data_IF_598142014509
#
_entry.id   IF_598142014509
#
_cell.length_a   1.000
_cell.length_b   1.000
_cell.length_c   1.000
_cell.angle_alpha   90.00
_cell.angle_beta   90.00
_cell.angle_gamma   90.00
#
_symmetry.space_group_name_H-M   'P 1'
#
loop_
_entity.id
_entity.type
_entity.pdbx_description
1 polymer ?
#
# COMPACT_ATOMS: atom_id res chain seq x y z
N UNK A 1 -3.31 -24.56 -18.71
CA UNK A 1 -3.30 -25.37 -17.44
C UNK A 1 -4.76 -24.98 -16.62
N UNK A 2 -5.09 -23.53 -15.86
CA UNK A 2 -6.22 -23.34 -15.30
C UNK A 2 -7.48 -23.85 -15.92
N UNK A 3 -7.59 -23.90 -17.25
CA UNK A 3 -9.03 -24.06 -17.99
C UNK A 3 -9.08 -25.71 -17.85
N UNK A 4 -7.97 -26.10 -17.90
CA UNK A 4 -8.04 -27.72 -17.84
C UNK A 4 -8.37 -28.72 -16.48
N UNK A 5 -7.90 -27.58 -15.95
CA UNK A 5 -8.06 -27.85 -14.58
C UNK A 5 -9.26 -27.58 -13.46
N UNK A 6 -10.21 -26.50 -14.15
CA UNK A 6 -11.25 -26.03 -13.79
C UNK A 6 -12.67 -26.65 -14.49
N UNK A 7 -12.05 -27.90 -15.68
CA UNK A 7 -13.16 -28.67 -16.66
C UNK A 7 -12.38 -29.72 -16.90
N UNK A 8 -11.97 -30.33 -15.22
CA UNK A 8 -11.09 -31.83 -15.15
C UNK A 8 -12.63 -32.73 -15.25
N UNK A 9 -13.78 -32.67 -15.37
CA UNK A 9 -14.58 -33.58 -15.12
C UNK A 9 -15.50 -33.87 -16.72
N UNK A 10 -14.73 -32.86 -17.53
CA UNK A 10 -15.22 -32.96 -19.21
C UNK A 10 -13.49 -33.61 -19.83
N UNK A 11 -12.93 -33.75 -18.78
CA UNK A 11 -11.21 -34.43 -20.05
C UNK A 11 -11.63 -35.79 -19.63
N UNK A 12 -11.48 -36.84 -21.12
CA UNK A 12 -11.24 -37.52 -21.17
C UNK A 12 -9.78 -38.61 -20.65
N UNK A 13 -9.60 -39.84 -20.28
CA UNK A 13 -8.85 -40.13 -19.55
C UNK A 13 -7.03 -40.30 -20.30
N UNK A 14 -7.10 -39.62 -21.64
CA UNK A 14 -5.92 -39.40 -22.17
C UNK A 14 -5.53 -37.85 -22.07
N UNK A 15 -6.70 -37.46 -22.09
CA UNK A 15 -6.69 -35.47 -21.91
C UNK A 15 -5.90 -35.88 -20.15
N UNK A 16 -6.49 -36.36 -19.77
CA UNK A 16 -5.83 -36.07 -17.77
C UNK A 16 -4.62 -36.82 -17.96
N UNK A 17 -4.31 -37.90 -18.11
CA UNK A 17 -2.66 -38.28 -18.48
C UNK A 17 -1.74 -37.45 -18.92
N UNK A 18 -2.30 -36.64 -19.89
CA UNK A 18 -1.28 -35.59 -20.78
C UNK A 18 -1.31 -34.52 -19.63
N UNK A 19 -1.97 -34.25 -19.18
CA UNK A 19 -2.02 -33.34 -18.15
C UNK A 19 -1.08 -33.32 -16.70
N UNK A 20 -1.17 -34.77 -16.38
CA UNK A 20 -0.04 -35.44 -15.49
C UNK A 20 1.09 -35.23 -15.41
N UNK A 21 1.25 -35.92 -16.91
CA UNK A 21 2.55 -35.64 -17.60
C UNK A 21 3.46 -34.70 -18.01
N UNK A 22 2.14 -33.45 -17.93
CA UNK A 22 2.93 -31.71 -18.57
C UNK A 22 3.00 -31.36 -16.96
N UNK A 23 2.18 -31.45 -15.66
CA UNK A 23 2.68 -31.26 -14.17
C UNK A 23 4.03 -32.06 -13.51
N UNK A 24 4.44 -33.29 -14.31
CA UNK A 24 5.38 -33.69 -13.73
C UNK A 24 6.61 -34.06 -14.63
N UNK A 25 6.68 -33.38 -15.57
CA UNK A 25 7.43 -33.58 -16.80
C UNK A 25 9.04 -33.35 -16.19
N UNK A 26 9.32 -32.90 -15.08
CA UNK A 26 10.62 -32.18 -14.57
C UNK A 26 10.86 -30.63 -15.76
N UNK A 27 10.59 -30.05 -16.13
CA UNK A 27 11.06 -28.91 -16.44
C UNK A 27 10.94 -27.43 -15.56
N UNK A 28 11.19 -26.69 -16.13
CA UNK A 28 12.00 -25.86 -15.38
C UNK A 28 10.53 -24.68 -15.03
N UNK A 29 9.49 -24.89 -16.05
CA UNK A 29 8.18 -24.06 -15.51
C UNK A 29 7.02 -25.29 -14.19
N UNK A 30 7.45 -26.01 -14.18
CA UNK A 30 6.91 -27.50 -13.69
C UNK A 30 6.05 -26.63 -12.42
N UNK A 31 6.49 -25.84 -11.20
CA UNK A 31 6.36 -25.27 -10.29
C UNK A 31 5.15 -24.95 -10.40
N UNK A 32 5.11 -23.47 -11.17
CA UNK A 32 4.38 -22.60 -11.99
C UNK A 32 2.83 -23.20 -12.26
N UNK A 33 2.71 -24.36 -13.39
CA UNK A 33 1.99 -25.46 -13.94
C UNK A 33 1.03 -25.62 -12.43
N UNK A 34 1.85 -26.44 -11.76
CA UNK A 34 1.63 -26.79 -10.18
C UNK A 34 0.72 -25.95 -9.36
N UNK A 35 1.57 -24.88 -9.11
CA UNK A 35 1.07 -23.77 -8.40
C UNK A 35 -0.33 -23.54 -8.74
N UNK A 36 -0.74 -23.16 -10.65
CA UNK A 36 -2.02 -22.83 -11.13
C UNK A 36 -2.97 -23.65 -11.01
N UNK A 37 -2.27 -24.71 -11.12
CA UNK A 37 -3.25 -26.06 -10.64
C UNK A 37 -3.91 -26.25 -9.31
N UNK A 38 -3.54 -25.72 -8.47
CA UNK A 38 -3.43 -26.14 -6.91
C UNK A 38 -4.13 -24.89 -6.06
N UNK A 39 -4.34 -23.64 -7.25
CA UNK A 39 -4.58 -22.29 -6.67
C UNK A 39 -6.51 -22.30 -7.16
N UNK A 40 -6.22 -23.38 -8.02
CA UNK A 40 -8.00 -23.17 -8.96
C UNK A 40 -9.10 -23.18 -7.04
N UNK A 41 -10.54 -22.77 -7.78
CA UNK A 41 -11.46 -23.26 -6.41
C UNK A 41 -11.84 -24.03 -6.03
N UNK A 42 -11.74 -25.50 -7.15
CA UNK A 42 -12.14 -26.45 -7.00
C UNK A 42 -10.94 -27.52 -7.80
N UNK A 43 -9.35 -27.42 -7.20
CA UNK A 43 -8.34 -28.16 -7.75
C UNK A 43 -8.83 -29.59 -7.42
N UNK A 44 -8.93 -30.81 -8.04
CA UNK A 44 -8.96 -32.44 -8.26
C UNK A 44 -8.25 -32.58 -7.55
N UNK A 45 -8.96 -33.67 -6.68
CA UNK A 45 -8.16 -34.41 -5.53
C UNK A 45 -7.25 -35.13 -6.43
N UNK A 46 -7.59 -35.97 -7.47
CA UNK A 46 -6.26 -36.83 -7.88
C UNK A 46 -5.29 -35.95 -8.27
N UNK A 47 -5.40 -34.22 -8.63
CA UNK A 47 -4.28 -33.47 -9.06
C UNK A 47 -3.31 -33.73 -7.68
N UNK A 48 -4.51 -32.98 -6.46
CA UNK A 48 -3.65 -32.35 -5.27
C UNK A 48 -3.24 -33.86 -4.46
N UNK A 49 -3.46 -35.08 -4.69
CA UNK A 49 -2.83 -36.24 -4.53
C UNK A 49 -1.53 -36.73 -4.92
N UNK A 50 -1.61 -36.05 -6.59
CA UNK A 50 -0.44 -35.91 -6.65
C UNK A 50 0.78 -35.03 -6.69
N UNK A 51 0.34 -34.10 -6.34
CA UNK A 51 1.40 -32.96 -6.45
C UNK A 51 1.84 -32.67 -4.89
N UNK A 52 1.02 -32.88 -3.65
CA UNK A 52 1.11 -32.95 -2.36
C UNK A 52 1.85 -34.16 -1.68
N UNK A 53 2.24 -33.55 -1.06
CA UNK A 53 3.07 -34.97 -0.28
C UNK A 53 1.75 -36.29 0.66
N UNK A 54 2.18 -37.06 0.92
CA UNK A 54 1.01 -37.89 1.34
C UNK A 54 0.56 -37.61 2.35
N UNK A 55 -1.15 -37.95 2.28
CA UNK A 55 -1.45 -37.01 4.20
C UNK A 55 -1.88 -36.02 4.03
N UNK A 56 -1.13 -34.81 3.01
CA UNK A 56 -1.28 -33.37 2.53
C UNK A 56 -2.77 -33.35 1.91
N UNK A 57 -3.81 -32.32 2.38
CA UNK A 57 -4.33 -32.09 1.28
C UNK A 57 -5.13 -30.40 1.81
N UNK A 58 -5.30 -29.40 0.67
CA UNK A 58 -6.11 -28.43 0.84
C UNK A 58 -6.99 -27.99 1.61
N UNK A 59 -7.57 -28.81 2.13
CA UNK A 59 -8.27 -28.48 3.50
C UNK A 59 -7.63 -28.65 5.03
N UNK A 60 -6.80 -28.86 4.73
CA UNK A 60 -5.87 -28.75 6.35
C UNK A 60 -5.68 -27.39 6.07
N UNK A 61 -5.48 -27.01 7.78
CA UNK A 61 -5.45 -25.37 8.73
C UNK A 61 -3.74 -24.88 7.49
N UNK A 62 -3.86 -23.67 7.51
CA UNK A 62 -3.01 -22.68 7.10
C UNK A 62 -1.74 -23.23 6.73
N UNK A 63 -1.17 -22.79 8.63
CA UNK A 63 -0.39 -23.54 9.35
C UNK A 63 0.80 -25.21 8.52
N UNK A 64 -0.34 -25.67 9.03
CA UNK A 64 0.14 -27.61 8.51
C UNK A 64 0.39 -27.23 6.54
N UNK A 65 -0.06 -26.38 5.95
CA UNK A 65 -0.01 -26.48 4.11
C UNK A 65 1.65 -26.03 4.30
N UNK A 66 1.93 -24.62 5.12
CA UNK A 66 2.80 -23.93 5.15
C UNK A 66 3.95 -24.79 5.15
N UNK A 67 3.96 -25.72 6.16
CA UNK A 67 5.09 -26.54 7.06
C UNK A 67 5.61 -27.82 6.04
N UNK A 68 4.32 -27.98 5.69
CA UNK A 68 3.87 -29.59 4.72
C UNK A 68 4.44 -29.56 3.46
N UNK A 69 3.81 -28.65 2.73
CA UNK A 69 4.01 -28.00 0.79
C UNK A 69 5.63 -28.42 0.66
N UNK A 70 6.25 -28.75 -0.14
CA UNK A 70 7.49 -28.47 -0.84
C UNK A 70 7.73 -26.95 -0.73
N UNK A 71 8.64 -26.22 -0.50
CA UNK A 71 9.06 -24.59 -0.37
C UNK A 71 8.91 -24.20 -1.99
N UNK A 72 9.43 -24.96 -2.55
CA UNK A 72 9.40 -23.88 -3.62
C UNK A 72 8.20 -24.57 -4.78
N UNK A 73 7.16 -24.96 -4.10
CA UNK A 73 5.67 -25.11 -4.76
C UNK A 73 4.54 -24.36 -3.85
N UNK A 74 5.15 -23.93 -2.29
CA UNK A 74 4.33 -23.08 -1.59
C UNK A 74 4.63 -21.92 -1.82
N UNK A 75 5.86 -21.23 -2.03
CA UNK A 75 6.37 -20.11 -3.20
C UNK A 75 5.52 -19.64 -4.10
N UNK A 76 5.37 -20.68 -5.09
CA UNK A 76 5.17 -20.67 -6.09
C UNK A 76 3.23 -20.63 -6.11
N UNK A 77 2.75 -21.14 -5.95
CA UNK A 77 1.28 -20.92 -5.23
C UNK A 77 0.90 -19.62 -4.37
N UNK A 78 1.09 -19.42 -3.32
CA UNK A 78 1.41 -17.70 -2.97
C UNK A 78 1.66 -16.70 -3.88
N UNK A 79 2.77 -16.91 -4.76
CA UNK A 79 2.92 -15.90 -5.86
C UNK A 79 1.74 -15.78 -6.94
N UNK A 80 1.37 -17.08 -7.34
CA UNK A 80 0.01 -17.31 -8.40
C UNK A 80 -1.10 -16.60 -7.97
N UNK A 81 -1.52 -17.17 -6.55
CA UNK A 81 -2.75 -16.71 -6.04
C UNK A 81 -2.49 -14.83 -5.85
N UNK A 82 -1.51 -14.37 -5.30
CA UNK A 82 -1.37 -13.00 -5.04
C UNK A 82 -1.02 -12.31 -6.30
N UNK A 83 -0.93 -13.05 -7.86
CA UNK A 83 -0.71 -12.15 -8.93
C UNK A 83 0.35 -11.44 -9.30
N UNK A 84 1.22 -11.84 -8.24
CA UNK A 84 2.61 -10.97 -8.53
C UNK A 84 3.81 -11.64 -8.21
N UNK A 85 5.18 -11.55 -8.95
CA UNK A 85 5.18 -10.09 -9.44
C UNK A 85 4.31 -10.79 -10.87
N UNK A 86 4.76 -9.86 -12.07
CA UNK A 86 3.92 -9.39 -13.36
C UNK A 86 4.78 -10.71 -14.18
N UNK A 87 4.05 -11.77 -14.72
CA UNK A 87 2.55 -11.43 -15.83
C UNK A 87 1.85 -12.07 -14.70
N UNK A 88 1.62 -12.91 -13.45
CA UNK A 88 0.86 -13.62 -13.00
C UNK A 88 -0.84 -12.84 -12.55
N UNK A 89 -0.38 -11.60 -12.27
CA UNK A 89 -1.63 -10.65 -12.79
C UNK A 89 -2.86 -10.79 -13.76
N UNK A 90 -1.82 -10.65 -14.97
CA UNK A 90 -2.38 -10.12 -16.37
C UNK A 90 -2.66 -12.06 -17.05
N UNK A 91 -2.72 -12.78 -16.11
CA UNK A 91 -2.91 -13.93 -16.89
C UNK A 91 -4.55 -14.82 -16.36
N UNK A 92 -5.03 -13.70 -15.54
CA UNK A 92 -5.85 -14.06 -14.82
C UNK A 92 -6.39 -14.97 -13.85
N UNK A 93 -5.52 -15.56 -13.28
CA UNK A 93 -5.49 -16.92 -12.36
C UNK A 93 -5.47 -16.51 -10.78
N UNK A 94 -5.07 -15.59 -10.43
CA UNK A 94 -4.92 -14.80 -9.03
C UNK A 94 -6.19 -14.67 -8.17
N UNK A 95 -6.54 -14.79 -7.34
CA UNK A 95 -7.46 -14.45 -5.99
C UNK A 95 -8.15 -16.31 -6.60
N UNK A 96 -8.00 -16.81 -6.96
CA UNK A 96 -8.71 -17.70 -7.76
C UNK A 96 -8.32 -19.23 -6.06
N UNK A 97 -9.36 -20.08 -5.50
CA UNK A 97 -8.95 -20.95 -4.82
C UNK A 97 -9.09 -19.95 -3.11
N UNK A 98 -9.66 -18.64 -3.04
CA UNK A 98 -9.39 -17.75 -1.61
C UNK A 98 -9.75 -18.49 -0.64
N UNK A 99 -10.45 -19.23 -1.11
CA UNK A 99 -11.32 -20.38 0.96
C UNK A 99 -9.76 -21.20 1.55
N UNK A 100 -8.98 -21.73 0.44
CA UNK A 100 -7.56 -22.29 0.52
C UNK A 100 -6.96 -20.99 1.14
N UNK A 101 -6.22 -20.27 -0.10
CA UNK A 101 -5.03 -19.57 0.10
C UNK A 101 -4.99 -18.06 0.68
N UNK A 102 -6.39 -17.64 0.75
CA UNK A 102 -6.30 -16.38 1.51
C UNK A 102 -5.82 -16.58 2.64
N UNK A 103 -6.42 -17.34 4.18
CA UNK A 103 -5.64 -18.15 5.20
C UNK A 103 -4.29 -18.12 5.03
N UNK A 104 -3.71 -18.96 3.77
CA UNK A 104 -2.07 -19.31 3.96
C UNK A 104 -1.42 -18.24 3.74
N UNK A 105 -2.09 -17.02 2.85
CA UNK A 105 -1.19 -15.97 3.01
C UNK A 105 -1.37 -15.02 4.38
N UNK A 106 -2.13 -14.72 4.93
CA UNK A 106 -2.89 -14.52 5.95
C UNK A 106 -1.51 -15.07 7.29
N UNK A 107 -1.45 -16.43 7.13
CA UNK A 107 -0.66 -17.31 8.49
C UNK A 107 0.65 -16.77 8.01
N UNK A 108 1.11 -16.68 6.68
CA UNK A 108 2.23 -16.03 6.36
C UNK A 108 2.93 -14.62 6.70
N UNK A 109 1.62 -13.56 6.69
CA UNK A 109 1.72 -12.62 7.12
C UNK A 109 2.15 -12.40 8.72
N UNK A 110 1.40 -13.16 9.48
CA UNK A 110 2.01 -13.15 10.77
C UNK A 110 3.60 -14.06 11.18
N UNK A 111 4.24 -14.44 10.37
CA UNK A 111 5.48 -14.89 11.09
C UNK A 111 6.21 -13.88 9.85
N UNK A 112 6.98 -13.06 10.60
CA UNK A 112 8.04 -12.02 9.87
C UNK A 112 9.52 -13.17 9.19
N UNK A 113 9.77 -14.10 9.77
CA UNK A 113 11.06 -14.63 9.42
C UNK A 113 10.50 -15.49 8.06
N UNK A 114 9.44 -15.59 7.76
CA UNK A 114 8.92 -16.21 6.45
C UNK A 114 9.78 -15.69 5.38
N UNK A 115 10.09 -16.71 4.30
CA UNK A 115 10.54 -15.85 2.81
C UNK A 115 9.63 -14.90 2.76
N UNK A 116 8.21 -14.77 2.71
CA UNK A 116 7.51 -14.58 1.83
C UNK A 116 6.25 -13.33 2.49
N UNK A 117 6.96 -13.54 3.69
CA UNK A 117 6.33 -12.37 4.39
C UNK A 117 5.84 -10.92 3.41
N UNK A 118 6.93 -10.14 3.22
CA UNK A 118 6.61 -8.76 2.39
C UNK A 118 5.49 -9.31 1.23
N UNK A 119 5.66 -10.60 0.38
CA UNK A 119 4.85 -10.72 -0.23
C UNK A 119 3.54 -10.79 -0.33
N UNK A 120 3.34 -11.41 1.21
CA UNK A 120 1.97 -11.64 1.79
C UNK A 120 1.57 -10.40 2.63
N UNK A 121 2.07 -9.33 2.86
CA UNK A 121 1.76 -7.97 3.01
C UNK A 121 1.00 -7.15 2.35
N UNK A 122 2.14 -7.20 0.70
CA UNK A 122 1.67 -6.48 -0.37
C UNK A 122 -0.15 -6.76 -0.69
N UNK A 123 -0.35 -8.14 -1.04
CA UNK A 123 -1.14 -8.58 -0.88
C UNK A 123 -2.18 -8.27 0.12
N UNK A 124 -1.85 -8.53 1.35
CA UNK A 124 -3.06 -8.01 2.25
C UNK A 124 -3.05 -6.66 2.26
N UNK A 125 -2.11 -5.81 1.98
CA UNK A 125 -2.43 -4.88 2.24
C UNK A 125 -2.76 -3.86 0.43
N UNK A 126 -3.13 -4.51 -0.38
CA UNK A 126 -3.55 -4.24 -1.05
C UNK A 126 -5.45 -4.70 -1.40
N UNK A 127 -5.79 -6.47 -1.01
CA UNK A 127 -7.38 -6.70 -0.86
C UNK A 127 -7.66 -6.78 0.46
N UNK A 128 -7.30 -5.97 1.69
CA UNK A 128 -7.35 -6.42 3.13
C UNK A 128 -7.92 -4.77 3.38
N UNK A 129 -9.27 -4.72 4.83
CA UNK A 129 -9.78 -3.83 5.14
C UNK A 129 -8.88 -3.13 6.22
N UNK A 130 -9.11 -1.62 7.04
CA UNK A 130 -8.21 -1.65 8.25
C UNK A 130 -8.66 -2.50 9.48
N UNK A 131 -9.83 -3.10 9.44
CA UNK A 131 -9.98 -4.43 10.79
C UNK A 131 -8.96 -5.42 10.37
N UNK A 132 -9.49 -5.85 9.60
CA UNK A 132 -8.02 -6.97 8.98
C UNK A 132 -7.29 -7.17 9.21
N UNK A 133 -6.22 -5.87 8.37
CA UNK A 133 -5.03 -5.45 8.75
C UNK A 133 -4.84 -4.99 10.79
N UNK A 134 -5.46 -4.59 11.04
CA UNK A 134 -5.30 -4.49 12.10
C UNK A 134 -5.31 -5.77 13.07
N UNK A 135 -6.01 -6.65 13.48
CA UNK A 135 -5.63 -8.08 13.36
C UNK A 135 -4.49 -8.40 13.18
N UNK A 136 -3.72 -8.10 12.35
CA UNK A 136 -2.64 -9.05 11.89
C UNK A 136 -1.33 -8.44 12.42
N UNK A 137 -1.22 -7.10 12.59
CA UNK A 137 -0.63 -6.06 13.70
C UNK A 137 -0.67 -6.21 14.90
N UNK A 138 -2.02 -6.69 15.49
CA UNK A 138 -1.67 -6.96 17.01
C UNK A 138 -1.51 -8.08 17.08
N UNK A 139 -1.36 -9.74 16.28
CA UNK A 139 -0.68 -10.44 16.58
C UNK A 139 0.81 -10.59 16.22
N UNK A 140 1.50 -9.65 15.75
CA UNK A 140 2.96 -9.54 15.27
C UNK A 140 3.54 -8.83 16.56
N UNK A 141 2.65 -7.47 17.39
CA UNK A 141 2.97 -7.10 18.25
C UNK A 141 4.13 -6.12 17.89
N UNK A 142 4.60 -5.50 19.67
CA UNK A 142 5.77 -4.29 19.14
C UNK A 142 6.73 -4.69 17.85
N UNK A 143 7.45 -6.18 18.72
CA UNK A 143 8.48 -6.64 18.00
C UNK A 143 8.69 -6.68 16.61
N UNK A 144 7.46 -6.34 15.29
CA UNK A 144 7.42 -5.99 13.94
C UNK A 144 7.45 -5.11 14.03
N UNK A 145 7.13 -4.02 14.62
CA UNK A 145 5.99 -2.89 14.26
C UNK A 145 6.95 -1.81 13.50
N UNK A 146 8.42 -1.68 13.58
CA UNK A 146 9.36 -0.73 12.94
C UNK A 146 9.02 -1.70 11.42
N UNK A 147 8.97 -2.62 11.27
CA UNK A 147 8.91 -3.25 9.80
C UNK A 147 7.41 -2.88 9.25
N UNK A 148 6.88 -3.53 9.86
CA UNK A 148 5.02 -2.86 9.64
C UNK A 148 5.37 -1.69 9.03
N UNK A 149 5.60 -0.86 9.79
CA UNK A 149 5.50 0.55 9.81
C UNK A 149 5.99 1.02 7.95
N UNK A 150 7.14 0.20 7.70
CA UNK A 150 8.30 0.27 6.47
C UNK A 150 7.07 -0.08 5.72
N UNK A 151 6.20 -1.42 5.38
CA UNK A 151 5.63 -1.83 4.63
C UNK A 151 4.08 -0.98 4.22
N UNK A 152 3.65 -0.46 5.40
CA UNK A 152 2.35 0.40 5.51
C UNK A 152 2.56 1.64 4.93
N UNK A 153 3.43 2.11 4.88
CA UNK A 153 4.23 3.37 4.70
C UNK A 153 4.24 3.27 3.11
N UNK A 154 5.39 2.27 2.82
CA UNK A 154 5.38 1.75 0.88
C UNK A 154 4.03 1.64 0.47
N UNK A 155 3.28 1.03 1.07
CA UNK A 155 1.96 0.56 0.28
C UNK A 155 0.88 1.77 0.25
N UNK A 156 0.87 2.34 1.27
CA UNK A 156 0.06 3.66 0.89
C UNK A 156 0.79 4.73 0.07
N UNK A 157 2.18 5.11 0.28
CA UNK A 157 2.58 5.51 -1.13
C UNK A 157 2.77 5.33 -2.51
N UNK A 158 2.71 3.89 -2.65
CA UNK A 158 2.22 3.25 -4.26
C UNK A 158 0.85 3.55 -4.75
N UNK A 159 -0.31 3.42 -3.42
CA UNK A 159 -2.10 3.77 -3.31
C UNK A 159 -2.63 5.00 -3.11
N UNK A 160 -3.97 5.44 -4.63
CA UNK A 160 -4.24 6.26 -3.86
C UNK A 160 -5.87 6.16 -2.90
N UNK A 161 -5.97 6.87 -2.11
CA UNK A 161 -7.17 6.23 -1.18
C UNK A 161 -6.85 4.87 -0.18
N UNK A 162 -7.57 4.19 -0.05
CA UNK A 162 -7.62 3.39 0.89
C UNK A 162 -6.90 3.45 2.31
N UNK A 163 -6.75 4.10 2.97
CA UNK A 163 -6.13 4.77 4.39
C UNK A 163 -5.99 3.62 5.20
N UNK A 164 -6.96 2.86 5.28
CA UNK A 164 -6.82 1.82 6.43
C UNK A 164 -6.76 2.86 8.10
N UNK A 165 -7.48 3.38 8.22
CA UNK A 165 -6.87 3.90 9.50
C UNK A 165 -7.15 3.37 10.99
N UNK A 166 -7.79 2.32 10.90
CA UNK A 166 -7.54 1.50 11.89
C UNK A 166 -6.52 0.58 12.42
N UNK A 167 -5.61 0.09 10.88
CA UNK A 167 -4.94 -0.91 11.19
C UNK A 167 -3.84 0.09 11.81
N UNK A 168 -3.87 2.20 10.86
CA UNK A 168 -2.43 2.58 11.54
C UNK A 168 -2.82 3.15 13.00
N UNK A 169 -3.64 3.43 13.79
CA UNK A 169 -4.27 3.41 15.16
C UNK A 169 -3.50 2.13 15.70
N UNK A 170 -4.20 1.02 15.07
CA UNK A 170 -3.10 -0.37 16.16
C UNK A 170 -2.03 -0.41 16.07
N UNK A 171 -1.19 0.14 14.59
CA UNK A 171 0.01 0.27 14.97
C UNK A 171 0.93 1.37 15.56
N UNK A 172 0.05 2.62 15.13
CA UNK A 172 1.11 3.41 16.34
C UNK A 172 0.74 3.25 18.12
N UNK A 173 -0.51 2.56 18.51
CA UNK A 173 -0.36 2.06 19.88
C UNK A 173 0.78 1.04 20.11
N UNK A 174 1.59 0.36 19.41
CA UNK A 174 2.54 -0.26 19.62
C UNK A 174 4.24 -0.11 19.74
N UNK A 175 3.80 1.23 19.90
CA UNK A 175 5.45 2.66 20.10
C UNK A 175 5.61 1.80 21.43
N UNK A 176 7.06 1.66 21.48
CA UNK A 176 7.56 1.18 23.41
C UNK A 176 7.59 2.66 23.65
N UNK A 177 7.96 3.86 23.34
CA UNK A 177 7.51 4.78 23.96
C UNK A 177 7.28 5.94 23.45
N UNK A 178 7.19 6.97 23.65
CA UNK A 178 7.21 8.73 23.28
C UNK A 178 8.01 9.38 21.91
N UNK A 179 9.08 8.53 22.40
CA UNK A 179 10.27 8.80 21.50
C UNK A 179 10.22 8.31 20.05
N UNK A 180 9.64 7.04 20.42
CA UNK A 180 9.82 5.93 19.09
C UNK A 180 8.48 6.33 17.90
N UNK A 181 7.07 6.79 19.14
CA UNK A 181 6.18 7.07 18.76
C UNK A 181 6.34 8.46 17.59
N UNK A 182 7.44 9.51 18.48
CA UNK A 182 7.30 10.92 17.79
C UNK A 182 8.31 10.68 16.38
N UNK A 183 9.25 9.16 16.47
CA UNK A 183 9.91 9.09 15.27
C UNK A 183 9.20 8.09 13.83
N UNK A 184 8.18 8.14 14.29
CA UNK A 184 7.35 7.37 13.77
C UNK A 184 6.51 8.17 12.82
N UNK A 185 5.71 9.35 14.15
CA UNK A 185 4.95 10.18 13.19
C UNK A 185 6.31 11.38 11.95
N UNK A 186 6.95 11.75 12.43
CA UNK A 186 7.83 12.16 11.34
C UNK A 186 8.36 11.17 10.41
N UNK A 187 8.30 9.81 9.97
CA UNK A 187 8.26 9.10 8.99
C UNK A 187 6.74 9.73 7.95
N UNK A 188 6.04 9.55 8.59
CA UNK A 188 4.73 9.86 8.21
C UNK A 188 4.50 11.31 7.29
N UNK A 189 5.11 12.02 8.20
CA UNK A 189 5.24 13.22 7.55
C UNK A 189 5.85 13.57 6.56
N UNK A 190 6.86 13.21 6.18
CA UNK A 190 8.58 12.58 5.68
C UNK A 190 7.44 11.70 4.02
N UNK A 191 6.84 11.15 4.17
CA UNK A 191 5.96 9.82 3.17
C UNK A 191 4.83 11.10 2.60
N UNK A 192 4.34 12.12 3.06
CA UNK A 192 3.11 12.69 3.33
C UNK A 192 2.70 13.80 2.19
N UNK A 193 4.02 14.14 1.34
CA UNK A 193 3.57 14.80 0.60
C UNK A 193 3.49 13.43 -0.89
N UNK A 194 3.65 12.24 -0.96
CA UNK A 194 2.99 10.94 -1.45
C UNK A 194 1.68 10.49 -1.33
N UNK A 195 1.43 10.78 -0.19
CA UNK A 195 0.06 9.52 0.14
C UNK A 195 -1.13 11.12 0.26
N UNK A 196 -0.93 12.46 0.81
CA UNK A 196 -1.99 13.25 1.04
C UNK A 196 -1.83 14.08 -0.42
N UNK A 197 -3.10 14.32 -0.94
CA UNK A 197 -2.95 15.34 -2.22
C UNK A 197 -3.56 16.77 -1.32
N UNK A 198 -4.05 16.52 0.17
CA UNK A 198 -4.77 17.81 0.92
C UNK A 198 -4.63 17.65 2.39
N UNK A 199 -4.96 18.79 3.40
CA UNK A 199 -4.63 18.71 4.56
C UNK A 199 -5.32 17.84 5.14
N UNK A 200 -6.97 18.17 4.64
CA UNK A 200 -7.98 17.56 4.78
C UNK A 200 -7.84 16.19 4.78
N UNK A 201 -7.09 15.48 3.72
CA UNK A 201 -7.36 13.85 4.10
C UNK A 201 -6.32 13.09 5.26
N UNK A 202 -6.06 13.86 5.83
CA UNK A 202 -4.99 13.43 7.33
C UNK A 202 -6.30 12.78 7.61
N UNK A 203 -7.52 13.38 8.17
CA UNK A 203 -8.51 12.89 8.83
C UNK A 203 -9.00 11.34 8.29
N UNK A 204 -8.73 11.19 7.20
CA UNK A 204 -9.12 9.56 6.39
C UNK A 204 -7.94 8.95 6.85
N UNK A 205 -6.62 9.09 6.78
CA UNK A 205 -5.80 8.59 7.26
C UNK A 205 -5.33 8.44 9.19
N UNK A 206 -5.50 9.14 9.56
CA UNK A 206 -5.68 9.44 11.44
C UNK A 206 -6.81 9.34 11.93
N UNK A 207 -7.20 8.42 12.44
CA UNK A 207 -8.60 8.74 13.70
C UNK A 207 -8.38 9.16 15.03
N UNK A 208 -7.02 8.59 15.35
CA UNK A 208 -6.14 8.96 16.77
C UNK A 208 -6.00 10.50 17.01
N UNK A 209 -6.89 11.03 18.01
CA UNK A 209 -6.88 12.69 18.29
C UNK A 209 -5.36 12.83 18.70
N UNK A 210 -4.22 12.31 19.27
CA UNK A 210 -3.39 12.65 19.45
C UNK A 210 -2.41 12.44 17.93
N UNK A 211 -2.41 11.58 17.67
CA UNK A 211 -1.63 11.11 16.28
C UNK A 211 -1.73 12.52 15.05
N UNK A 212 -2.96 12.57 14.92
CA UNK A 212 -3.88 13.43 14.18
C UNK A 212 -2.43 14.88 14.37
N UNK A 213 -2.96 15.17 16.21
CA UNK A 213 -2.14 16.53 16.25
C UNK A 213 -1.01 16.36 16.05
N UNK A 214 -0.15 15.00 16.24
CA UNK A 214 1.20 14.80 16.52
C UNK A 214 1.59 15.47 14.34
N UNK A 215 1.24 14.75 13.50
CA UNK A 215 1.35 14.63 12.50
C UNK A 215 0.95 16.11 11.88
N UNK A 216 -0.20 17.13 12.60
CA UNK A 216 -0.29 18.58 12.31
C UNK A 216 0.16 19.61 12.52
N UNK A 217 1.21 18.90 13.76
CA UNK A 217 2.10 19.95 14.58
C UNK A 217 3.54 19.86 13.28
N UNK A 218 3.81 18.32 12.78
CA UNK A 218 4.69 18.80 11.56
C UNK A 218 4.53 19.58 10.38
N UNK A 219 3.42 19.44 10.18
CA UNK A 219 2.47 20.19 8.91
C UNK A 219 2.36 21.49 9.35
N UNK A 220 2.76 22.57 10.36
CA UNK A 220 2.81 23.31 10.62
C UNK A 220 2.81 24.25 9.29
N UNK A 221 3.31 24.19 8.23
CA UNK A 221 3.58 25.31 7.16
C UNK A 221 2.48 25.34 6.25
N UNK A 222 1.99 23.92 6.27
CA UNK A 222 0.94 23.88 5.56
C UNK A 222 -0.30 24.63 5.92
N UNK A 223 -0.70 23.78 7.90
CA UNK A 223 -2.03 24.72 8.11
C UNK A 223 -1.82 26.49 8.54
N UNK A 224 -0.75 26.60 8.79
CA UNK A 224 -0.03 28.45 8.80
C UNK A 224 -0.82 28.80 7.54
N UNK A 225 -0.37 28.62 6.43
CA UNK A 225 -0.29 29.21 5.30
C UNK A 225 -1.66 29.61 4.63
N UNK A 226 -2.80 28.20 4.93
CA UNK A 226 -4.10 28.29 4.88
C UNK A 226 -4.72 29.45 6.35
N UNK A 227 -4.51 29.37 6.86
CA UNK A 227 -5.36 30.01 7.79
C UNK A 227 -4.78 31.18 7.83
N UNK A 228 -3.90 31.68 7.57
CA UNK A 228 -3.51 33.31 6.92
C UNK A 228 -4.10 33.60 5.73
N UNK A 229 -4.68 32.36 4.70
CA UNK A 229 -5.75 32.94 3.56
C UNK A 229 -6.61 32.81 3.66
N UNK A 230 -7.22 32.49 4.71
CA UNK A 230 -8.46 32.56 5.89
C UNK A 230 -8.75 34.24 5.82
N UNK A 231 -7.62 34.49 6.43
CA UNK A 231 -7.36 36.03 7.14
C UNK A 231 -7.72 36.75 5.93
N UNK A 232 -6.86 36.56 5.23
CA UNK A 232 -7.07 37.42 4.33
C UNK A 232 -8.29 38.00 3.49
N UNK A 233 -9.21 36.78 3.31
CA UNK A 233 -10.30 36.97 2.17
C UNK A 233 -11.52 37.13 3.08
N UNK A 234 -11.44 36.66 4.89
CA UNK A 234 -12.44 37.03 5.74
C UNK A 234 -12.24 38.32 6.84
N UNK A 235 -12.11 38.95 5.63
CA UNK A 235 -11.40 40.60 6.66
C UNK A 235 -12.74 41.03 7.21
N UNK A 236 -13.30 41.56 8.83
CA UNK A 236 -14.22 42.43 8.99
C UNK A 236 -14.50 43.80 8.06
N UNK A 237 -15.58 43.99 7.71
CA UNK A 237 -16.53 44.85 7.32
C UNK A 237 -15.74 46.47 7.59
N UNK A 238 -15.51 46.58 8.56
CA UNK A 238 -14.50 48.20 9.58
C UNK A 238 -13.03 48.04 9.51
N UNK A 239 -12.41 47.01 8.77
CA UNK A 239 -11.14 47.03 8.15
C UNK A 239 -10.35 48.14 6.85
N UNK A 240 -9.63 48.99 7.32
CA UNK A 240 -9.18 49.31 6.06
C UNK A 240 -8.04 47.93 5.53
N UNK A 241 -9.28 47.65 4.44
CA UNK A 241 -8.80 46.59 3.88
C UNK A 241 -7.75 46.44 3.24
N UNK A 242 -7.26 47.40 2.26
CA UNK A 242 -5.91 47.31 1.53
C UNK A 242 -5.03 47.48 1.78
N UNK A 243 -4.67 48.22 3.18
CA UNK A 243 -3.48 47.88 3.92
C UNK A 243 -2.96 46.76 4.32
N UNK A 244 -4.09 46.16 4.95
CA UNK A 244 -3.82 44.97 5.54
C UNK A 244 -4.05 43.84 4.31
N UNK A 245 -4.61 43.81 3.67
CA UNK A 245 -4.09 42.66 2.48
C UNK A 245 -2.92 42.89 2.03
N UNK A 246 -2.24 43.83 1.74
CA UNK A 246 -1.02 44.27 1.20
C UNK A 246 -0.01 43.85 2.12
N UNK A 247 -0.06 43.68 3.48
CA UNK A 247 0.74 42.93 4.51
C UNK A 247 0.21 41.93 4.38
N UNK A 248 -0.85 41.00 4.83
CA UNK A 248 -0.73 39.90 4.69
C UNK A 248 -0.36 38.75 3.39
N UNK A 249 -0.39 39.55 2.31
CA UNK A 249 -0.19 38.94 0.86
C UNK A 249 1.61 39.02 0.92
N UNK A 250 2.33 39.80 1.54
CA UNK A 250 3.51 40.08 1.79
C UNK A 250 4.29 39.20 2.66
N UNK A 251 3.53 39.05 4.13
CA UNK A 251 3.37 37.93 4.91
C UNK A 251 3.34 36.43 4.33
N UNK A 252 2.95 36.17 3.38
CA UNK A 252 2.29 34.75 2.80
C UNK A 252 3.50 34.69 1.84
N UNK A 253 4.12 35.54 0.86
CA UNK A 253 5.01 35.98 0.13
C UNK A 253 6.76 35.06 1.15
N UNK A 254 6.46 35.96 2.29
CA UNK A 254 7.69 35.78 2.92
C UNK A 254 7.51 34.31 3.24
N UNK A 255 6.24 33.47 4.27
CA UNK A 255 6.36 32.05 4.33
C UNK A 255 6.13 31.09 3.16
N UNK A 256 5.78 31.60 2.54
CA UNK A 256 6.27 30.39 0.94
C UNK A 256 7.51 30.77 0.94
N UNK A 257 8.28 31.19 0.74
CA UNK A 257 10.17 31.57 0.66
C UNK A 257 11.04 30.61 1.66
N UNK A 258 10.56 31.01 3.04
CA UNK A 258 11.05 30.64 4.05
C UNK A 258 10.52 29.59 4.42
N UNK A 259 9.41 29.35 4.69
CA UNK A 259 8.69 27.91 5.03
C UNK A 259 7.37 27.57 4.35
N UNK A 260 8.21 26.80 3.03
CA UNK A 260 7.71 26.59 2.18
C UNK A 260 6.49 25.50 2.66
N UNK A 261 5.45 25.17 2.00
CA UNK A 261 4.36 24.34 1.80
C UNK A 261 4.90 23.10 1.64
N UNK A 262 4.44 21.92 2.25
CA UNK A 262 4.79 20.70 2.09
C UNK A 262 3.75 20.18 1.40
N UNK A 263 2.75 19.82 1.09
CA UNK A 263 1.51 19.48 0.13
C UNK A 263 0.97 20.09 -0.93
N UNK A 264 0.94 19.50 -2.36
CA UNK A 264 0.64 20.43 -3.61
C UNK A 264 -0.69 20.87 -3.48
N UNK A 265 -1.46 20.40 -2.62
CA UNK A 265 -3.02 20.52 -2.18
C UNK A 265 -3.15 22.42 -1.40
N UNK A 266 -2.55 22.32 -0.70
CA UNK A 266 -2.14 23.82 -0.05
C UNK A 266 -1.71 24.34 -1.02
N UNK A 267 -0.93 24.19 -2.09
CA UNK A 267 -0.43 25.42 -2.90
C UNK A 267 -1.34 25.66 -4.01
N UNK A 268 -2.38 24.46 -4.55
CA UNK A 268 -3.33 24.98 -5.21
C UNK A 268 -4.95 25.36 -4.49
N UNK A 269 -5.01 25.36 -3.22
CA UNK A 269 -6.11 26.46 -2.32
C UNK A 269 -5.72 27.55 -3.03
N UNK A 270 -4.30 27.86 -2.10
CA UNK A 270 -3.78 29.47 -2.55
C UNK A 270 -3.78 29.80 -4.15
N UNK A 271 -3.89 29.31 -4.87
CA UNK A 271 -3.40 29.85 -6.08
C UNK A 271 -4.99 29.93 -6.62
N UNK A 272 -6.16 28.92 -6.52
CA UNK A 272 -7.12 28.92 -6.87
C UNK A 272 -8.12 30.32 -6.57
N UNK A 273 -7.79 30.85 -5.02
CA UNK A 273 -8.61 31.85 -4.09
C UNK A 273 -7.79 33.14 -4.36
N UNK A 274 -6.04 33.27 -4.24
CA UNK A 274 -5.57 34.45 -4.98
C UNK A 274 -5.96 35.14 -6.65
N UNK A 275 -6.22 33.41 -7.07
CA UNK A 275 -6.63 33.51 -8.94
C UNK A 275 -8.09 34.22 -8.93
N UNK A 276 -8.58 34.43 -8.05
CA UNK A 276 -10.08 35.03 -7.59
C UNK A 276 -10.51 36.77 -7.25
N UNK A 277 -9.20 36.94 -6.95
CA UNK A 277 -9.29 37.88 -6.23
C UNK A 277 -8.58 39.78 -6.98
N UNK A 278 -8.94 40.08 -6.55
CA UNK A 278 -8.62 41.66 -7.14
C UNK A 278 -7.29 42.57 -6.73
N UNK A 279 -6.95 41.00 -5.85
CA UNK A 279 -5.45 42.02 -5.55
C UNK A 279 -4.28 41.66 -6.64
N UNK A 280 -3.35 42.78 -6.01
CA UNK A 280 -2.01 42.30 -6.81
C UNK A 280 -1.17 40.86 -6.31
N UNK A 281 -0.95 39.36 -6.98
CA UNK A 281 -0.45 38.28 -6.02
C UNK A 281 0.44 37.82 -7.44
N UNK A 282 0.92 38.72 -8.10
CA UNK A 282 1.44 38.41 -8.99
C UNK A 282 3.04 36.97 -8.61
N UNK A 283 4.16 37.91 -8.01
CA UNK A 283 4.79 37.03 -7.63
C UNK A 283 5.15 35.95 -6.34
N UNK A 284 4.02 35.80 -5.92
CA UNK A 284 2.83 35.09 -4.53
C UNK A 284 2.77 33.69 -5.69
N UNK A 285 2.01 33.91 -6.54
CA UNK A 285 1.18 33.59 -7.13
C UNK A 285 2.40 32.55 -8.24
N UNK A 286 3.66 33.56 -8.38
CA UNK A 286 4.78 32.50 -9.45
C UNK A 286 5.12 31.57 -8.73
N UNK A 287 5.35 31.96 -7.19
CA UNK A 287 6.56 31.55 -5.83
C UNK A 287 5.75 29.75 -6.08
N UNK A 288 4.44 30.08 -5.48
CA UNK A 288 3.22 28.71 -5.31
C UNK A 288 3.36 27.89 -5.88
N UNK A 289 3.45 28.51 -7.52
CA UNK A 289 3.51 27.28 -8.88
C UNK A 289 4.99 26.80 -9.14
N UNK A 290 5.92 27.03 -7.99
CA UNK A 290 7.25 26.85 -8.41
C UNK A 290 7.36 25.71 -7.73
N UNK A 291 6.28 25.93 -6.22
CA UNK A 291 6.52 25.57 -5.28
C UNK A 291 5.53 24.32 -5.33
N UNK A 292 4.88 24.30 -5.55
CA UNK A 292 3.97 23.06 -6.07
C UNK A 292 4.81 22.17 -7.56
N UNK A 293 5.08 22.96 -8.09
CA UNK A 293 5.80 21.64 -9.32
C UNK A 293 7.74 21.37 -8.21
N UNK A 294 7.68 21.44 -7.91
CA UNK A 294 9.19 21.20 -6.18
C UNK A 294 8.18 20.07 -5.51
N UNK A 295 7.02 20.12 -4.98
CA UNK A 295 6.27 19.19 -4.65
C UNK A 295 6.13 17.80 -5.45
N UNK A 296 5.49 18.01 -6.29
CA UNK A 296 5.06 17.59 -7.82
C UNK A 296 6.39 16.33 -7.79
N UNK A 297 7.35 16.87 -7.99
CA UNK A 297 8.89 16.39 -8.18
C UNK A 297 9.57 15.44 -6.41
N UNK A 298 9.35 16.03 -5.50
CA UNK A 298 9.42 15.33 -4.46
C UNK A 298 8.49 14.32 -4.44
N UNK A 299 7.34 14.10 -5.04
CA UNK A 299 6.36 12.41 -4.72
C UNK A 299 6.67 11.61 -5.44
N UNK A 300 7.77 12.09 -6.62
CA UNK A 300 8.19 11.25 -7.47
C UNK A 300 9.27 10.78 -7.26
N UNK A 301 10.21 10.95 -6.41
CA UNK A 301 11.31 10.48 -5.52
C UNK A 301 10.86 10.04 -4.27
N UNK A 302 9.88 9.93 -3.56
CA UNK A 302 9.75 9.36 -2.15
C UNK A 302 8.82 8.12 -3.10
N UNK A 303 8.05 8.18 -4.19
CA UNK A 303 7.61 7.23 -5.22
C UNK A 303 8.44 6.01 -5.32
N UNK A 304 9.24 6.51 -6.18
CA UNK A 304 10.49 5.48 -6.55
C UNK A 304 11.48 5.16 -5.72
N UNK A 305 11.64 5.62 -4.54
CA UNK A 305 12.54 5.15 -3.01
C UNK A 305 11.91 4.10 -2.79
N UNK A 306 10.48 3.65 -2.50
CA UNK A 306 9.78 3.17 -1.44
C UNK A 306 9.11 1.89 -2.68
N UNK A 307 9.13 2.06 -3.96
CA UNK A 307 9.00 1.24 -4.86
C UNK A 307 9.81 -0.40 -4.91
N UNK A 308 9.29 -1.35 -4.53
CA UNK A 308 10.03 -2.82 -4.04
C UNK A 308 10.33 -3.14 -6.05
N UNK A 309 11.55 -3.56 -6.05
CA UNK A 309 11.93 -3.99 -7.34
C UNK A 309 11.16 -5.54 -7.36
N UNK A 310 10.38 -5.84 -9.15
CA UNK A 310 10.57 -6.87 -9.17
C UNK A 310 11.03 -8.00 -9.04
N UNK A 311 10.62 -9.08 -8.72
CA UNK A 311 11.90 -10.63 -8.49
C UNK A 311 11.48 -10.98 -9.70
N UNK A 312 12.16 -11.75 -10.23
CA UNK A 312 11.90 -12.69 -11.34
C UNK A 312 11.83 -13.51 -10.82
N UNK A 313 10.53 -14.45 -12.22
CA UNK A 313 9.89 -15.62 -11.98
C UNK A 313 11.14 -16.68 -12.71
N UNK A 314 11.81 -17.43 -11.30
CA UNK A 314 12.95 -18.29 -11.41
C UNK A 314 12.10 -19.50 -12.49
N UNK A 315 12.75 -19.79 -13.52
CA UNK A 315 12.36 -20.78 -14.59
C UNK A 315 11.04 -20.83 -15.27
N UNK A 316 10.29 -19.81 -15.16
CA UNK A 316 9.23 -19.17 -15.44
C UNK A 316 9.78 -19.07 -17.59
N UNK A 317 9.06 -19.79 -18.08
CA UNK A 317 9.05 -19.81 -19.55
C UNK A 317 7.15 -19.06 -19.70
N UNK A 318 7.52 -18.01 -20.87
CA UNK A 318 6.73 -16.82 -21.39
C UNK A 318 5.63 -17.95 -22.30
N UNK A 319 4.28 -17.68 -22.12
CA UNK A 319 3.68 -17.91 -23.32
C UNK A 319 3.53 -17.80 -24.68
#
# INVERSE_FOLDING_TARGET
>A
MADLIDHWELLCSDERAAVFERLTSGRSDDRWLQAVALTRSDAPSAVVSELLPDGIDLSQPPARLIVAMPPMLIEAAVHVYSGQPQPLWWLGTHHSGKDVWEPVVEAIARHPDHPLFDLAWDHIGFTGDGQRVSRIVTDLGAASAERVLGILLRLKVGCTGYFMPEAWATLMRLAADPAEHGRWLDRMVEASPAILDDISDLRLWLTEVSDLRGVLDRLQRDFVTLEMMNILFDLPDDVDARELQDNIVKMLALLIRECPPLLFGTCDRLINRLGRSAIDTAELMAALRDRRTAILTERKVIKSEMERPEQPLIGWINP
#
